data_IF_453830299588
#
_entry.id   IF_453830299588
#
_cell.length_a   1.000
_cell.length_b   1.000
_cell.length_c   1.000
_cell.angle_alpha   90.00
_cell.angle_beta   90.00
_cell.angle_gamma   90.00
#
_symmetry.space_group_name_H-M   'P 1'
#
loop_
_entity.id
_entity.type
_entity.pdbx_description
1 polymer ?
#
# COMPACT_ATOMS: atom_id res chain seq x y z
N UNK A 1 41.85 -16.32 12.13
CA UNK A 1 41.35 -15.21 11.52
C UNK A 1 40.19 -15.77 10.48
N UNK A 2 38.98 -15.78 11.14
CA UNK A 2 38.05 -16.17 10.69
C UNK A 2 37.44 -15.35 9.25
N UNK A 3 37.29 -15.79 7.99
CA UNK A 3 36.86 -14.65 7.06
C UNK A 3 35.06 -15.55 6.38
N UNK A 4 34.69 -13.81 6.87
CA UNK A 4 33.05 -14.15 6.17
C UNK A 4 32.99 -13.77 4.96
N UNK A 5 32.56 -15.18 4.63
CA UNK A 5 32.13 -15.37 3.14
C UNK A 5 30.92 -14.78 2.54
N UNK A 6 31.14 -13.48 2.22
CA UNK A 6 29.84 -13.21 1.46
C UNK A 6 29.51 -13.55 0.28
N UNK A 7 28.53 -14.75 0.57
CA UNK A 7 27.82 -15.58 0.08
C UNK A 7 27.36 -14.99 -1.64
N UNK A 8 27.06 -15.34 -2.61
CA UNK A 8 26.45 -14.85 -4.17
C UNK A 8 25.41 -14.29 -3.79
N UNK A 9 25.76 -12.66 -4.45
CA UNK A 9 24.48 -11.81 -4.76
C UNK A 9 24.36 -11.77 -6.21
N UNK A 10 23.19 -12.09 -6.25
CA UNK A 10 22.45 -12.16 -7.35
C UNK A 10 21.91 -10.58 -7.84
N UNK A 11 22.11 -9.86 -9.07
CA UNK A 11 21.98 -8.85 -9.46
C UNK A 11 20.23 -8.45 -9.64
N UNK A 12 19.30 -10.08 -9.86
CA UNK A 12 18.32 -10.16 -9.97
C UNK A 12 17.62 -10.19 -8.83
N UNK A 13 17.90 -10.23 -7.52
CA UNK A 13 17.66 -10.17 -6.13
C UNK A 13 16.45 -9.18 -5.99
N UNK A 14 15.34 -9.33 -5.37
CA UNK A 14 14.18 -8.17 -5.40
C UNK A 14 14.82 -7.91 -4.01
N UNK A 15 14.65 -6.51 -3.85
CA UNK A 15 14.34 -5.66 -2.75
C UNK A 15 13.29 -4.92 -2.53
N UNK A 16 12.38 -5.28 -1.33
CA UNK A 16 11.14 -4.08 -1.13
C UNK A 16 11.15 -3.00 -0.24
N UNK A 17 10.55 -2.20 -0.20
CA UNK A 17 10.24 -0.71 0.68
C UNK A 17 9.14 -0.75 0.82
N UNK A 18 9.06 0.35 1.76
CA UNK A 18 7.49 -0.18 2.68
C UNK A 18 6.76 0.99 1.53
N UNK A 19 5.68 0.91 1.05
CA UNK A 19 4.55 2.16 1.12
C UNK A 19 4.27 3.41 1.60
N UNK A 20 4.15 3.01 3.03
CA UNK A 20 3.61 3.90 4.28
C UNK A 20 4.91 4.80 4.43
N UNK A 21 4.76 6.29 4.42
CA UNK A 21 5.31 7.62 5.02
C UNK A 21 6.07 7.43 6.43
N UNK A 22 5.64 6.70 7.45
CA UNK A 22 6.22 6.01 8.62
C UNK A 22 7.81 5.18 8.69
N UNK A 23 7.77 4.41 7.32
CA UNK A 23 8.21 3.26 6.88
C UNK A 23 9.48 3.81 5.46
N UNK A 24 9.33 4.87 5.15
CA UNK A 24 9.66 5.20 4.16
C UNK A 24 11.67 5.30 3.80
N UNK A 25 12.34 5.24 5.05
CA UNK A 25 13.47 5.39 5.60
C UNK A 25 13.98 4.32 6.04
N UNK A 26 13.42 3.33 6.30
CA UNK A 26 13.21 2.06 7.27
C UNK A 26 13.76 1.02 6.12
N UNK A 27 14.71 0.03 6.68
CA UNK A 27 15.07 -0.94 6.14
C UNK A 27 14.14 -2.32 5.89
N UNK A 28 13.14 -2.59 5.12
CA UNK A 28 12.53 -3.97 4.99
C UNK A 28 13.78 -4.79 5.35
N UNK A 29 13.15 -5.77 5.79
CA UNK A 29 14.06 -7.57 5.72
C UNK A 29 12.62 -8.23 5.86
N UNK A 30 12.71 -9.55 5.18
CA UNK A 30 11.66 -10.48 4.52
C UNK A 30 12.50 -11.62 5.85
N UNK A 31 11.75 -12.20 7.19
CA UNK A 31 12.00 -13.58 7.85
C UNK A 31 12.91 -14.33 6.30
N UNK A 32 13.91 -14.65 7.26
CA UNK A 32 14.81 -15.86 6.62
C UNK A 32 14.15 -16.94 6.26
N UNK A 33 13.30 -17.34 6.45
CA UNK A 33 12.17 -18.81 6.59
C UNK A 33 11.24 -18.29 6.10
N UNK A 34 10.51 -17.27 5.38
CA UNK A 34 9.94 -16.68 4.22
C UNK A 34 10.78 -17.58 2.65
N UNK A 35 9.73 -17.77 2.00
CA UNK A 35 10.11 -18.32 0.60
C UNK A 35 10.64 -17.18 -0.29
N UNK A 36 9.59 -16.01 -0.20
CA UNK A 36 9.82 -14.38 -0.76
C UNK A 36 11.10 -14.13 0.18
N UNK A 37 11.77 -14.31 0.83
CA UNK A 37 13.35 -14.02 1.41
C UNK A 37 14.47 -13.83 -0.18
N UNK A 38 14.14 -14.67 -0.93
CA UNK A 38 15.21 -15.38 -2.24
C UNK A 38 14.81 -14.44 -3.24
N UNK A 39 13.25 -13.72 -3.39
CA UNK A 39 12.22 -13.22 -4.58
C UNK A 39 13.73 -12.62 -5.59
N UNK A 40 13.32 -13.20 -6.80
CA UNK A 40 13.91 -12.82 -8.26
C UNK A 40 13.05 -11.59 -9.05
N UNK A 41 14.00 -11.02 -9.60
CA UNK A 41 12.88 -10.19 -10.57
C UNK A 41 13.19 -10.81 -11.96
N UNK A 42 12.53 -11.52 -12.10
CA UNK A 42 12.39 -12.47 -13.57
C UNK A 42 12.46 -11.49 -14.71
N UNK A 43 12.01 -10.49 -14.55
CA UNK A 43 11.97 -9.50 -15.63
C UNK A 43 12.29 -8.04 -15.49
N UNK A 44 13.59 -8.41 -15.29
CA UNK A 44 14.16 -6.83 -14.53
C UNK A 44 14.25 -5.17 -15.94
N UNK A 45 13.56 -5.93 -16.80
CA UNK A 45 13.49 -4.74 -18.25
C UNK A 45 12.08 -3.92 -17.48
N UNK A 46 10.78 -5.04 -17.25
CA UNK A 46 9.90 -4.29 -16.99
C UNK A 46 9.59 -3.70 -15.68
N UNK A 47 9.00 -2.51 -15.83
CA UNK A 47 9.49 -1.27 -15.18
C UNK A 47 7.98 -1.34 -14.21
N UNK A 48 7.39 -2.23 -14.40
CA UNK A 48 5.92 -2.10 -13.41
C UNK A 48 5.87 -2.60 -12.06
N UNK A 49 5.67 -1.85 -11.28
CA UNK A 49 5.79 -1.90 -10.02
C UNK A 49 4.85 -3.41 -9.52
N UNK A 50 5.88 -3.91 -8.39
CA UNK A 50 4.99 -5.27 -7.84
C UNK A 50 5.12 -5.03 -6.43
N UNK A 51 4.09 -5.87 -6.04
CA UNK A 51 3.41 -6.24 -4.03
C UNK A 51 3.69 -6.87 -3.74
N UNK A 52 4.50 -6.81 -2.55
CA UNK A 52 4.25 -7.81 -1.40
C UNK A 52 3.43 -7.45 0.06
N UNK A 53 2.62 -8.48 -0.01
CA UNK A 53 1.91 -7.83 1.41
C UNK A 53 2.07 -9.11 2.80
N UNK A 54 2.18 -8.09 3.59
CA UNK A 54 3.01 -9.02 4.87
C UNK A 54 1.88 -9.57 6.19
N UNK A 55 1.31 -10.61 6.59
CA UNK A 55 0.22 -10.78 7.64
C UNK A 55 0.90 -10.29 9.00
N UNK A 56 2.47 -10.27 8.97
CA UNK A 56 2.92 -9.88 10.52
C UNK A 56 3.96 -8.42 10.35
N UNK A 57 3.95 -7.65 10.66
CA UNK A 57 4.98 -6.33 10.10
C UNK A 57 5.68 -6.00 11.96
N UNK A 58 6.52 -6.10 12.32
CA UNK A 58 7.06 -5.74 13.21
C UNK A 58 8.59 -4.63 13.17
N UNK A 59 8.83 -4.36 14.00
CA UNK A 59 9.58 -2.99 13.82
C UNK A 59 11.03 -3.69 14.91
N UNK A 60 12.18 -3.15 14.59
CA UNK A 60 13.50 -3.71 15.59
C UNK A 60 13.73 -2.82 16.63
N UNK A 61 14.15 -3.01 18.10
CA UNK A 61 14.25 -2.24 18.52
C UNK A 61 14.80 -1.00 18.68
N UNK A 62 15.96 -1.07 17.23
CA UNK A 62 16.28 0.35 17.32
C UNK A 62 15.32 1.32 16.44
N UNK A 63 14.59 0.55 15.67
CA UNK A 63 13.67 1.51 14.72
C UNK A 63 13.93 1.65 13.58
N UNK A 64 14.94 1.25 12.98
CA UNK A 64 15.71 1.20 11.99
C UNK A 64 14.88 -0.01 10.48
N UNK A 65 14.82 -0.76 11.12
CA UNK A 65 14.59 -1.77 10.06
C UNK A 65 12.48 -2.79 10.73
N UNK A 66 12.00 -2.72 9.78
CA UNK A 66 10.97 -3.41 9.54
C UNK A 66 10.70 -4.81 9.18
N UNK A 67 10.73 -5.90 10.05
CA UNK A 67 10.37 -7.51 9.73
C UNK A 67 9.17 -8.12 9.15
N UNK A 68 9.02 -8.18 7.67
CA UNK A 68 7.93 -8.95 7.49
C UNK A 68 8.01 -10.17 7.43
N UNK A 69 6.52 -11.29 8.07
CA UNK A 69 6.21 -12.88 7.90
C UNK A 69 4.99 -12.88 7.30
N UNK A 70 4.87 -13.70 6.77
CA UNK A 70 3.51 -14.60 6.56
C UNK A 70 3.65 -13.20 4.95
N UNK A 71 4.07 -13.60 4.38
CA UNK A 71 4.33 -12.72 2.97
C UNK A 71 4.21 -13.35 1.93
N UNK A 72 3.11 -12.73 0.99
CA UNK A 72 2.52 -13.36 -0.10
C UNK A 72 2.80 -12.02 -1.22
N UNK A 73 3.71 -12.47 -2.09
CA UNK A 73 4.04 -11.87 -3.46
C UNK A 73 3.04 -11.98 -4.50
N UNK A 74 2.22 -11.06 -4.51
CA UNK A 74 1.27 -10.38 -5.96
C UNK A 74 1.54 -10.91 -6.88
N UNK A 75 1.00 -11.31 -7.97
CA UNK A 75 1.08 -11.20 -9.26
C UNK A 75 1.55 -10.49 -9.64
N UNK A 76 2.16 -10.44 -10.60
CA UNK A 76 3.20 -9.58 -11.74
C UNK A 76 2.32 -9.21 -12.96
N UNK A 77 1.61 -7.91 -12.27
CA UNK A 77 0.15 -7.41 -12.88
C UNK A 77 0.30 -6.31 -13.63
N UNK A 78 0.59 -5.30 -14.37
CA UNK A 78 0.96 -3.80 -14.80
C UNK A 78 -0.93 -3.23 -13.61
N UNK A 79 -0.71 -2.32 -13.15
CA UNK A 79 -1.73 -1.06 -12.10
C UNK A 79 -1.86 -2.25 -10.67
N UNK A 80 -1.50 -3.42 -10.64
CA UNK A 80 -2.21 -4.16 -9.67
C UNK A 80 -2.00 -3.35 -8.36
N UNK A 81 -1.02 -2.99 -7.93
CA UNK A 81 -0.73 -2.02 -6.94
C UNK A 81 -1.74 -0.92 -6.98
N UNK A 82 -1.60 0.05 -8.31
CA UNK A 82 -2.54 1.16 -7.68
C UNK A 82 -3.72 0.65 -7.47
N UNK A 83 -4.55 -0.60 -8.63
CA UNK A 83 -5.54 -0.99 -8.01
C UNK A 83 -6.20 -1.71 -6.59
N UNK A 84 -5.14 -2.52 -6.09
CA UNK A 84 -5.09 -2.67 -4.89
C UNK A 84 -5.38 -1.58 -3.84
N UNK A 85 -4.76 -0.66 -3.63
CA UNK A 85 -4.48 0.26 -2.64
C UNK A 85 -5.73 1.29 -2.74
N UNK A 86 -6.18 1.34 -4.35
CA UNK A 86 -7.49 2.06 -4.58
C UNK A 86 -8.65 1.50 -4.06
N UNK A 87 -8.41 0.11 -4.24
CA UNK A 87 -10.15 -0.75 -3.67
C UNK A 87 -9.98 -0.55 -1.99
N UNK A 88 -9.31 -0.61 -1.53
CA UNK A 88 -9.14 -1.16 -0.11
C UNK A 88 -8.94 0.33 0.76
N UNK A 89 -8.75 1.67 0.56
CA UNK A 89 -8.30 2.54 1.18
C UNK A 89 -9.52 3.50 1.80
N UNK A 90 -9.95 3.58 2.77
CA UNK A 90 -11.08 4.54 3.04
C UNK A 90 -11.06 5.27 2.19
N UNK A 91 -10.25 6.94 2.17
CA UNK A 91 -10.17 7.90 1.19
C UNK A 91 -8.63 7.91 0.41
N UNK A 92 -9.35 8.08 -1.05
CA UNK A 92 -8.28 8.65 -1.81
C UNK A 92 -8.38 9.72 -2.13
N UNK A 93 -7.04 10.50 -2.57
CA UNK A 93 -6.93 11.33 -3.26
C UNK A 93 -6.49 11.41 -4.20
N UNK A 94 -6.92 11.63 -5.71
CA UNK A 94 -6.08 11.58 -6.71
C UNK A 94 -5.34 12.68 -7.42
N UNK A 95 -3.67 12.33 -7.42
CA UNK A 95 -2.60 13.05 -8.67
C UNK A 95 -2.99 12.74 -9.96
N UNK A 96 -2.66 14.31 -10.43
CA UNK A 96 -2.33 14.29 -11.51
C UNK A 96 -0.83 14.94 -12.13
N UNK A 97 -0.60 14.95 -13.45
CA UNK A 97 0.80 15.39 -14.14
C UNK A 97 0.00 16.44 -14.19
N UNK A 98 1.29 17.94 -13.84
CA UNK A 98 1.42 19.10 -13.66
C UNK A 98 0.43 20.10 -15.25
N UNK A 99 -0.27 18.88 -15.90
CA UNK A 99 -1.19 19.63 -17.14
C UNK A 99 -2.32 19.24 -16.88
N UNK A 100 -2.68 18.67 -16.10
CA UNK A 100 -3.94 17.60 -15.76
C UNK A 100 -4.58 17.20 -17.08
N UNK A 101 -3.73 16.24 -17.58
CA UNK A 101 -4.37 15.57 -18.89
C UNK A 101 -4.50 13.92 -18.60
N UNK A 102 -3.63 13.53 -17.32
CA UNK A 102 -3.87 12.20 -16.80
C UNK A 102 -3.85 12.02 -15.20
N UNK A 103 -3.99 11.01 -14.48
CA UNK A 103 -4.16 11.08 -13.49
C UNK A 103 -2.42 10.41 -13.02
N UNK A 104 -1.43 10.41 -12.44
CA UNK A 104 0.01 10.12 -12.25
C UNK A 104 -0.38 9.21 -10.92
N UNK A 105 -1.08 9.15 -9.79
CA UNK A 105 -1.01 8.78 -8.70
C UNK A 105 -2.11 9.02 -7.82
N UNK A 106 -1.88 8.44 -6.79
CA UNK A 106 -3.13 8.41 -5.38
C UNK A 106 -2.29 8.55 -4.23
N UNK A 107 -3.31 9.32 -3.37
CA UNK A 107 -2.46 9.19 -1.87
C UNK A 107 -3.44 8.57 -1.25
N UNK A 108 -3.37 7.85 -0.04
CA UNK A 108 -4.26 6.57 0.05
C UNK A 108 -4.01 6.53 1.55
N UNK A 109 -5.40 7.05 2.32
CA UNK A 109 -5.18 6.72 3.61
C UNK A 109 -6.63 6.65 4.45
N UNK A 110 -6.76 7.88 5.58
CA UNK A 110 -7.68 7.87 6.28
C UNK A 110 -8.61 9.05 6.22
N UNK A 111 -8.16 9.93 5.28
CA UNK A 111 -8.60 10.99 5.19
C UNK A 111 -8.47 12.33 6.37
N UNK A 112 -8.89 13.30 6.26
CA UNK A 112 -9.06 14.60 7.31
C UNK A 112 -10.05 14.48 8.12
N UNK A 113 -9.69 15.34 9.99
CA UNK A 113 -10.95 15.21 10.59
C UNK A 113 -11.86 16.70 9.90
N UNK A 114 -12.73 16.57 9.70
CA UNK A 114 -14.25 17.79 9.40
C UNK A 114 -13.58 19.08 10.11
N UNK A 115 -13.45 18.63 11.04
CA UNK A 115 -13.67 19.89 12.09
C UNK A 115 -12.34 20.56 12.44
N UNK A 116 -10.84 20.10 11.89
CA UNK A 116 -9.86 20.58 12.92
C UNK A 116 -9.25 21.02 11.34
N UNK A 117 -9.58 19.88 10.41
CA UNK A 117 -8.64 20.20 9.10
C UNK A 117 -7.29 19.61 8.60
N UNK A 118 -7.17 18.75 9.81
CA UNK A 118 -5.78 17.95 9.69
C UNK A 118 -5.74 16.45 9.06
N UNK A 119 -4.77 16.02 8.59
CA UNK A 119 -5.08 14.46 8.78
C UNK A 119 -4.93 13.41 9.57
N UNK A 120 -5.34 12.48 9.21
CA UNK A 120 -5.68 11.55 10.24
C UNK A 120 -4.73 10.50 9.71
N UNK A 121 -4.07 10.10 10.62
CA UNK A 121 -2.81 9.02 11.00
C UNK A 121 -1.66 9.39 9.60
N UNK A 122 -1.31 10.03 9.42
CA UNK A 122 -0.44 10.82 8.12
C UNK A 122 0.51 10.47 8.07
N UNK A 123 1.62 9.23 9.02
CA UNK A 123 2.25 8.69 9.04
C UNK A 123 1.88 7.25 8.32
N UNK A 124 0.50 6.77 8.32
CA UNK A 124 0.10 5.72 7.67
C UNK A 124 -0.36 5.61 6.57
N UNK A 125 -0.38 7.15 5.99
CA UNK A 125 -0.99 7.31 4.48
C UNK A 125 0.25 7.00 3.49
N UNK A 126 -0.41 6.36 1.89
CA UNK A 126 0.43 5.34 0.96
C UNK A 126 -0.07 6.97 -0.10
N UNK A 127 1.47 6.72 -0.67
CA UNK A 127 1.36 7.52 -1.68
C UNK A 127 2.12 6.51 -2.82
N UNK A 128 1.47 6.78 -3.84
CA UNK A 128 1.77 5.73 -4.91
C UNK A 128 1.75 6.73 -6.27
N UNK A 129 2.65 6.53 -7.13
CA UNK A 129 2.44 6.55 -8.62
C UNK A 129 1.85 5.72 -9.06
N UNK A 130 1.57 5.68 -10.75
CA UNK A 130 0.56 4.76 -11.17
C UNK A 130 1.86 4.17 -12.51
N UNK A 131 1.97 3.14 -12.61
CA UNK A 131 2.66 2.35 -13.56
C UNK A 131 1.85 2.43 -14.75
N UNK A 132 0.58 2.40 -14.68
CA UNK A 132 -0.48 2.23 -16.32
C UNK A 132 -1.40 3.86 -16.14
N UNK A 133 -2.21 3.68 -17.26
CA UNK A 133 -3.00 5.09 -16.98
C UNK A 133 -3.94 4.64 -16.50
N UNK A 134 -4.37 5.16 -15.69
CA UNK A 134 -5.85 5.01 -15.41
C UNK A 134 -7.05 6.26 -15.67
N UNK A 135 -8.27 6.18 -16.12
CA UNK A 135 -9.07 7.07 -16.22
C UNK A 135 -10.26 7.25 -15.41
N UNK A 136 -10.89 8.07 -16.14
CA UNK A 136 -12.47 8.32 -15.56
C UNK A 136 -13.44 7.18 -15.01
N UNK A 137 -13.42 6.41 -16.37
CA UNK A 137 -14.21 5.14 -16.43
C UNK A 137 -13.82 4.24 -15.71
N UNK A 138 -12.20 3.81 -15.43
CA UNK A 138 -11.59 3.05 -14.38
C UNK A 138 -12.32 3.36 -12.80
N UNK A 139 -11.94 4.73 -12.84
CA UNK A 139 -12.27 5.27 -11.06
C UNK A 139 -13.69 5.08 -11.27
N UNK A 140 -14.64 5.27 -12.04
CA UNK A 140 -16.18 5.04 -11.78
C UNK A 140 -16.47 3.06 -11.55
N UNK A 141 -15.54 2.56 -12.20
CA UNK A 141 -15.51 0.81 -11.75
C UNK A 141 -15.17 0.64 -10.67
N UNK A 142 -14.36 1.27 -10.25
CA UNK A 142 -13.34 1.14 -9.01
C UNK A 142 -14.19 1.75 -7.64
N UNK A 143 -14.76 2.48 -8.10
CA UNK A 143 -15.72 3.59 -6.60
C UNK A 143 -16.99 2.33 -6.89
N UNK A 144 -17.20 2.26 -7.91
CA UNK A 144 -18.47 0.94 -8.02
C UNK A 144 -18.25 -0.39 -7.37
N UNK A 145 -16.57 -0.83 -7.53
CA UNK A 145 -16.54 -2.18 -6.41
C UNK A 145 -16.50 -1.91 -5.20
N UNK A 146 -15.89 -0.24 -4.69
CA UNK A 146 -15.61 -0.67 -3.02
C UNK A 146 -17.37 -0.65 -2.83
N UNK A 147 -17.54 0.36 -3.46
CA UNK A 147 -19.46 0.39 -2.70
C UNK A 147 -20.09 -0.95 -2.43
N UNK A 148 -20.17 -1.85 -4.14
CA UNK A 148 -20.66 -3.29 -3.84
C UNK A 148 -19.74 -3.94 -2.41
N UNK A 149 -18.62 -3.77 -2.84
CA UNK A 149 -17.82 -4.92 -1.54
C UNK A 149 -18.26 -4.17 0.02
N UNK A 150 -18.25 -3.12 0.45
CA UNK A 150 -18.82 -2.23 1.21
C UNK A 150 -20.58 -2.58 1.47
N UNK A 151 -21.38 -3.41 0.83
CA UNK A 151 -22.74 -3.47 0.75
C UNK A 151 -22.75 -4.80 1.11
N UNK A 152 -21.88 -5.70 1.11
CA UNK A 152 -21.52 -7.42 1.00
C UNK A 152 -20.70 -7.72 2.27
N UNK A 153 -19.86 -6.84 3.22
CA UNK A 153 -19.36 -6.85 4.32
C UNK A 153 -20.14 -6.28 5.15
N UNK A 154 -20.94 -5.34 5.49
CA UNK A 154 -21.27 -4.64 6.10
C UNK A 154 -22.63 -5.74 6.86
N UNK A 155 -22.17 -6.24 8.25
CA UNK A 155 -23.70 -7.11 8.89
C UNK A 155 -24.94 -6.32 8.23
N UNK A 156 -25.28 -5.12 8.30
CA UNK A 156 -26.28 -4.93 7.80
C UNK A 156 -26.40 -3.35 7.29
N UNK A 157 -27.59 -3.69 6.02
CA UNK A 157 -27.87 -2.48 5.32
C UNK A 157 -27.26 -1.22 5.99
N UNK A 158 -26.11 -0.42 6.08
CA UNK A 158 -25.85 0.91 6.47
C UNK A 158 -25.74 2.25 5.67
N UNK A 159 -26.79 2.95 5.45
CA UNK A 159 -26.70 4.11 4.94
C UNK A 159 -25.21 4.81 4.62
N UNK A 160 -25.00 5.37 4.21
CA UNK A 160 -23.52 6.02 3.98
C UNK A 160 -22.91 7.05 5.10
N UNK A 161 -24.06 7.70 5.53
CA UNK A 161 -24.17 8.59 6.72
C UNK A 161 -23.84 7.66 8.24
N UNK A 162 -24.30 6.73 8.16
CA UNK A 162 -23.77 5.77 9.29
C UNK A 162 -21.87 5.28 8.86
N UNK A 163 -21.62 4.94 7.70
CA UNK A 163 -20.09 4.61 7.57
C UNK A 163 -19.33 5.57 8.09
N UNK A 164 -19.65 6.97 7.23
CA UNK A 164 -19.07 8.02 7.98
C UNK A 164 -19.08 8.24 9.36
N UNK A 165 -20.24 8.19 9.91
CA UNK A 165 -20.07 8.08 11.46
C UNK A 165 -18.62 6.87 12.50
N UNK A 166 -18.89 5.71 11.77
CA UNK A 166 -18.21 4.82 11.58
C UNK A 166 -16.95 5.06 11.56
N UNK A 167 -16.82 5.89 10.29
CA UNK A 167 -15.35 5.78 10.27
C UNK A 167 -14.60 7.19 11.07
N UNK A 168 -15.82 8.12 11.69
CA UNK A 168 -15.13 8.96 12.60
C UNK A 168 -14.90 8.56 13.72
N UNK A 169 -16.50 7.44 14.42
CA UNK A 169 -15.75 7.07 15.80
C UNK A 169 -14.51 5.53 15.80
N UNK A 170 -14.02 5.17 14.77
CA UNK A 170 -12.70 4.87 14.66
C UNK A 170 -11.56 5.21 14.29
N UNK A 171 -11.73 6.68 13.86
CA UNK A 171 -10.66 7.38 14.11
C UNK A 171 -10.42 7.86 15.43
N UNK A 172 -11.54 8.05 15.60
CA UNK A 172 -11.27 8.71 17.80
C UNK A 172 -11.07 7.92 18.08
N UNK A 173 -11.08 6.86 18.11
CA UNK A 173 -10.19 5.46 18.92
C UNK A 173 -8.81 5.31 18.81
N UNK A 174 -8.44 5.71 17.52
CA UNK A 174 -6.96 5.27 17.56
C UNK A 174 -5.92 6.28 17.34
N UNK A 175 -6.00 7.85 18.24
CA UNK A 175 -5.76 8.83 18.55
C UNK A 175 -5.79 8.56 20.26
#
# INVERSE_FOLDING_TARGET
MKVHLKGPSSSYKASFHSLSQKNRYRTVSLEKTSINSTAMNENPHHKHQRMLVAGLVSVNSIGTRVMLRHTTLLPDIPGLPGLVTMLFTPIMELRTNDERTCYSGALCGLGFNSQTQEAILPDNDIELAFDVRFDVEDLTEINALRVAINRLTSPLHLEPDKISQLQEDCQDRLT
#
